data_IF_733598567475
#
_entry.id   IF_733598567475
#
_cell.length_a   1.000
_cell.length_b   1.000
_cell.length_c   1.000
_cell.angle_alpha   90.00
_cell.angle_beta   90.00
_cell.angle_gamma   90.00
#
_symmetry.space_group_name_H-M   'P 1'
#
loop_
_entity.id
_entity.type
_entity.pdbx_description
1 polymer ?
#
# COMPACT_ATOMS: atom_id res chain seq x y z
N UNK A 1 12.72 -11.59 10.03
CA UNK A 1 11.87 -10.84 10.24
C UNK A 1 10.72 -11.59 10.83
N UNK A 2 9.90 -11.17 12.00
CA UNK A 2 9.20 -11.86 12.71
C UNK A 2 8.18 -11.22 12.16
N UNK A 3 6.98 -11.86 11.77
CA UNK A 3 5.54 -11.71 11.58
C UNK A 3 4.80 -11.41 12.90
N UNK A 4 3.96 -10.05 13.07
CA UNK A 4 3.39 -9.89 14.35
C UNK A 4 1.84 -10.12 14.19
N UNK A 5 1.15 -8.68 13.49
CA UNK A 5 -0.23 -8.66 13.02
C UNK A 5 -0.88 -8.98 11.90
N UNK A 6 -1.19 -9.72 12.07
CA UNK A 6 -1.85 -10.23 10.74
C UNK A 6 -2.96 -8.97 10.21
N UNK A 7 -3.14 -8.74 8.93
CA UNK A 7 -4.39 -7.52 8.42
C UNK A 7 -5.08 -8.12 7.40
N UNK A 8 -4.83 -9.01 6.28
CA UNK A 8 -5.58 -8.95 5.53
C UNK A 8 -5.02 -10.42 5.05
N UNK A 9 -5.69 -11.02 4.19
CA UNK A 9 -5.29 -11.92 2.94
C UNK A 9 -5.79 -11.25 1.88
N UNK A 10 -4.76 -12.20 0.56
CA UNK A 10 -4.97 -11.42 -0.94
C UNK A 10 -4.61 -12.50 -1.59
N UNK A 11 -5.36 -12.58 -2.47
CA UNK A 11 -5.20 -14.32 -3.65
C UNK A 11 -3.15 -14.25 -3.97
N UNK A 12 -2.48 -13.32 -3.92
CA UNK A 12 -1.06 -12.93 -4.57
C UNK A 12 -0.11 -12.54 -2.94
N UNK A 13 -0.96 -11.91 -1.87
CA UNK A 13 -0.11 -11.91 -0.68
C UNK A 13 -0.63 -11.54 0.45
N UNK A 14 -0.29 -11.99 1.25
CA UNK A 14 -0.94 -11.86 3.00
C UNK A 14 -0.27 -10.28 3.49
N UNK A 15 -0.57 -9.57 3.81
CA UNK A 15 -0.43 -8.33 4.79
C UNK A 15 0.05 -8.22 6.37
N UNK A 16 0.85 -8.54 6.76
CA UNK A 16 1.16 -8.08 8.18
C UNK A 16 1.47 -6.82 8.67
N UNK A 17 1.20 -6.22 9.56
CA UNK A 17 1.85 -5.10 10.21
C UNK A 17 2.80 -5.53 11.62
N UNK A 18 4.24 -4.89 11.08
CA UNK A 18 5.09 -5.25 12.48
C UNK A 18 5.82 -3.79 12.73
N UNK A 19 5.97 -3.13 13.78
CA UNK A 19 6.22 -1.98 13.74
C UNK A 19 6.44 -0.47 12.96
N UNK A 20 4.82 -0.34 12.68
CA UNK A 20 4.74 0.81 11.74
C UNK A 20 4.94 0.13 10.65
N UNK A 21 5.44 -0.85 10.40
CA UNK A 21 5.68 -1.36 8.58
C UNK A 21 4.94 -2.67 8.59
N UNK A 22 4.09 -2.11 6.84
CA UNK A 22 3.54 -3.45 6.00
C UNK A 22 4.77 -4.19 5.48
N UNK A 23 3.97 -5.23 5.63
CA UNK A 23 4.97 -6.58 5.23
C UNK A 23 3.92 -7.75 3.97
N UNK A 24 4.21 -7.17 3.22
CA UNK A 24 3.44 -8.08 1.92
C UNK A 24 4.21 -9.46 1.57
N UNK A 25 3.79 -10.29 2.28
CA UNK A 25 4.50 -11.65 2.09
C UNK A 25 3.66 -12.66 1.03
N UNK A 26 4.24 -12.65 -0.25
CA UNK A 26 3.81 -13.48 -0.99
C UNK A 26 3.51 -14.89 -0.72
N UNK A 27 2.22 -15.37 -1.05
CA UNK A 27 1.16 -16.69 -0.63
C UNK A 27 2.42 -17.76 -1.39
N UNK A 28 2.90 -17.39 -2.06
CA UNK A 28 3.59 -18.91 -2.70
C UNK A 28 5.31 -18.42 -3.01
N UNK A 29 6.25 -19.23 -2.55
CA UNK A 29 7.62 -18.97 -3.04
C UNK A 29 8.04 -19.12 -4.73
N UNK A 30 7.23 -19.31 -5.36
CA UNK A 30 6.92 -18.94 -6.87
C UNK A 30 7.26 -17.53 -7.42
N UNK A 31 6.29 -16.52 -6.22
CA UNK A 31 5.63 -15.46 -6.60
C UNK A 31 7.03 -14.52 -7.20
N UNK A 32 8.40 -14.54 -7.48
CA UNK A 32 9.43 -14.08 -7.45
C UNK A 32 8.92 -12.68 -8.02
N UNK A 33 9.05 -13.09 -9.03
CA UNK A 33 8.66 -12.37 -10.61
C UNK A 33 7.43 -11.31 -10.09
N UNK A 34 6.24 -11.50 -9.42
CA UNK A 34 5.27 -10.84 -9.17
C UNK A 34 5.94 -10.11 -8.27
N UNK A 35 6.63 -10.37 -7.11
CA UNK A 35 7.22 -9.16 -5.95
C UNK A 35 7.78 -8.54 -6.62
N UNK A 36 9.06 -9.14 -7.46
CA UNK A 36 10.05 -8.13 -8.00
C UNK A 36 9.68 -6.79 -8.94
N UNK A 37 8.46 -7.24 -9.07
CA UNK A 37 7.99 -6.04 -10.63
C UNK A 37 6.96 -5.31 -9.53
N UNK A 38 5.89 -5.87 -8.62
CA UNK A 38 5.46 -4.93 -7.84
C UNK A 38 6.64 -3.89 -7.04
N UNK A 39 7.63 -4.14 -6.23
CA UNK A 39 8.57 -3.45 -5.89
C UNK A 39 9.35 -2.36 -6.62
N UNK A 40 9.55 -2.41 -8.43
CA UNK A 40 9.82 -1.70 -9.08
C UNK A 40 9.25 -0.77 -9.10
N UNK A 41 7.63 -1.39 -10.03
CA UNK A 41 6.48 -0.46 -10.09
C UNK A 41 6.43 0.72 -9.13
N UNK A 42 6.47 0.48 -7.75
CA UNK A 42 6.05 0.93 -6.31
C UNK A 42 6.90 2.29 -6.68
N UNK A 43 8.52 1.75 -6.42
CA UNK A 43 9.85 2.28 -6.26
C UNK A 43 9.60 3.77 -7.32
N UNK A 44 8.83 3.43 -8.66
CA UNK A 44 8.79 4.12 -9.82
C UNK A 44 7.86 5.57 -8.99
N UNK A 45 6.36 4.94 -8.62
CA UNK A 45 5.39 5.42 -8.37
C UNK A 45 6.24 6.55 -7.22
N UNK A 46 6.88 6.24 -6.28
CA UNK A 46 7.69 6.99 -5.53
C UNK A 46 8.33 8.25 -5.68
N UNK A 47 9.16 7.92 -6.97
CA UNK A 47 9.95 8.65 -7.88
C UNK A 47 9.11 10.01 -8.48
N UNK A 48 7.45 9.41 -9.20
CA UNK A 48 6.93 9.71 -9.99
C UNK A 48 5.63 10.92 -9.09
N UNK A 49 5.51 10.61 -7.90
CA UNK A 49 4.88 11.54 -6.70
C UNK A 49 5.86 12.21 -6.06
N UNK A 50 6.61 12.90 -6.15
CA UNK A 50 7.82 12.97 -5.29
C UNK A 50 7.60 14.71 -4.81
N UNK A 51 6.95 15.17 -5.93
CA UNK A 51 6.38 16.42 -6.05
C UNK A 51 5.15 16.93 -6.29
N UNK A 52 4.36 15.37 -5.65
CA UNK A 52 2.68 15.55 -5.68
C UNK A 52 2.00 15.81 -3.93
N UNK A 53 1.23 16.33 -3.91
CA UNK A 53 0.32 16.59 -2.51
C UNK A 53 0.25 14.72 -1.80
N UNK A 54 0.03 14.21 -3.02
CA UNK A 54 -0.34 12.18 -2.75
C UNK A 54 0.81 11.83 -1.83
N UNK A 55 0.78 11.37 -0.60
CA UNK A 55 1.95 10.26 -0.05
C UNK A 55 1.56 9.04 -0.36
N UNK A 56 2.88 8.59 -1.34
CA UNK A 56 2.77 7.12 -1.23
C UNK A 56 3.83 6.47 -0.12
N UNK A 57 3.34 5.51 0.11
CA UNK A 57 4.34 4.60 1.24
C UNK A 57 5.57 4.47 0.53
N UNK A 58 6.59 4.25 1.69
CA UNK A 58 8.08 4.29 1.09
C UNK A 58 8.06 2.71 1.60
N UNK A 59 8.70 2.40 0.21
CA UNK A 59 9.45 1.13 0.09
C UNK A 59 10.54 0.94 0.72
N UNK A 60 10.79 0.00 1.67
CA UNK A 60 12.08 -0.10 2.81
C UNK A 60 13.02 -1.02 1.82
N UNK A 61 12.08 -2.21 2.19
CA UNK A 61 13.13 -3.21 1.15
C UNK A 61 12.02 -4.75 0.83
N UNK A 62 12.71 -5.48 -0.47
CA UNK A 62 12.50 -6.39 -0.53
C UNK A 62 13.48 -8.01 0.19
N UNK A 63 12.56 -8.60 0.71
CA UNK A 63 13.24 -9.82 1.23
C UNK A 63 12.11 -11.06 1.34
N UNK A 64 13.09 -12.16 2.18
CA UNK A 64 12.37 -13.48 2.23
C UNK A 64 12.41 -13.78 3.78
N UNK A 65 10.92 -14.41 3.67
CA UNK A 65 10.88 -14.32 4.99
C UNK A 65 9.74 -16.42 4.71
N UNK A 66 10.52 -17.18 5.50
CA UNK A 66 9.90 -18.34 5.86
C UNK A 66 9.70 -18.90 4.13
N UNK A 67 10.73 -18.53 3.27
CA UNK A 67 11.00 -18.94 2.01
C UNK A 67 10.19 -18.41 1.33
N UNK A 68 9.37 -17.44 1.80
CA UNK A 68 8.45 -16.99 0.69
C UNK A 68 9.06 -15.15 0.39
N UNK A 69 8.53 -14.75 -1.09
CA UNK A 69 9.04 -13.40 -1.02
C UNK A 69 8.20 -12.14 -0.26
N UNK A 70 8.58 -11.41 -0.06
CA UNK A 70 8.09 -10.41 0.80
C UNK A 70 8.40 -8.88 0.31
N UNK A 71 7.31 -7.60 0.38
CA UNK A 71 7.83 -6.29 0.51
C UNK A 71 7.27 -5.75 1.78
N UNK A 72 8.59 -4.59 2.41
CA UNK A 72 8.21 -3.73 3.03
C UNK A 72 7.85 -2.25 3.08
N UNK A 73 6.87 -1.91 3.17
CA UNK A 73 6.59 -0.30 3.48
C UNK A 73 6.20 0.45 4.49
N UNK A 74 5.96 1.29 4.56
CA UNK A 74 5.43 2.23 5.27
C UNK A 74 3.91 1.71 5.84
N UNK A 75 3.57 1.16 7.18
CA UNK A 75 2.06 1.11 7.50
C UNK A 75 1.89 2.81 7.71
N UNK A 76 0.45 2.83 6.92
CA UNK A 76 -0.23 3.88 7.01
C UNK A 76 -1.74 3.76 7.94
N UNK A 77 -1.33 4.28 8.93
CA UNK A 77 -2.49 4.53 9.59
C UNK A 77 -3.61 5.27 9.38
N UNK A 78 -4.91 4.77 9.62
CA UNK A 78 -6.39 5.88 9.06
C UNK A 78 -7.46 5.00 8.84
N UNK A 79 -8.34 5.41 7.88
CA UNK A 79 -9.50 5.56 7.75
C UNK A 79 -9.71 5.28 6.03
N UNK A 80 -10.04 4.51 5.29
CA UNK A 80 -10.17 4.89 4.02
C UNK A 80 -11.33 6.13 3.70
N UNK A 81 -10.94 6.47 2.64
CA UNK A 81 -12.32 7.83 2.01
C UNK A 81 -13.83 7.00 2.14
N UNK A 82 -13.65 5.46 1.78
CA UNK A 82 -14.79 5.07 1.83
C UNK A 82 -15.77 5.07 3.51
N UNK A 83 -14.66 4.54 4.26
CA UNK A 83 -15.05 4.27 5.46
C UNK A 83 -15.72 5.96 6.50
N UNK A 84 -14.70 6.89 6.00
CA UNK A 84 -15.32 8.43 6.27
C UNK A 84 -16.69 8.53 5.73
N UNK A 85 -17.06 8.24 4.40
CA UNK A 85 -18.23 8.63 3.80
C UNK A 85 -19.43 7.56 4.47
N UNK A 86 -18.99 6.36 4.66
CA UNK A 86 -19.68 5.26 4.98
C UNK A 86 -20.64 6.13 6.69
N UNK A 87 -19.16 6.40 7.69
CA UNK A 87 -19.45 6.82 8.74
C UNK A 87 -20.05 8.36 8.93
N UNK A 88 -19.74 9.27 8.16
CA UNK A 88 -20.57 10.54 7.75
C UNK A 88 -20.87 11.29 6.65
N UNK A 89 -22.43 10.46 6.25
CA UNK A 89 -22.74 10.66 4.93
C UNK A 89 -23.52 12.32 4.75
N UNK A 90 -23.43 13.19 5.64
CA UNK A 90 -23.47 14.29 5.35
C UNK A 90 -22.69 15.27 5.26
N UNK A 91 -21.02 14.35 5.09
CA UNK A 91 -20.04 14.82 4.25
C UNK A 91 -19.67 14.41 2.79
N UNK A 92 -20.51 13.45 2.34
CA UNK A 92 -19.87 12.98 1.29
C UNK A 92 -19.51 13.34 0.08
N UNK A 93 -19.83 14.59 -0.11
CA UNK A 93 -19.78 15.12 -1.07
C UNK A 93 -18.30 15.93 -0.88
N UNK A 94 -18.06 16.25 0.42
CA UNK A 94 -16.38 16.24 1.03
C UNK A 94 -15.54 15.41 0.15
N UNK A 95 -15.62 14.18 0.55
CA UNK A 95 -14.64 12.97 0.94
C UNK A 95 -14.55 12.67 -0.95
N UNK A 96 -15.57 12.84 -1.71
CA UNK A 96 -15.97 12.58 -3.17
C UNK A 96 -15.13 13.73 -3.59
N UNK A 97 -15.25 15.10 -3.27
CA UNK A 97 -14.49 15.89 -4.20
C UNK A 97 -12.50 15.60 -3.89
N UNK A 98 -12.54 15.57 -2.92
CA UNK A 98 -11.14 15.05 -2.30
C UNK A 98 -10.76 13.45 -2.94
N UNK A 99 -11.84 12.35 -3.55
CA UNK A 99 -11.13 11.37 -4.36
C UNK A 99 -10.98 11.85 -5.45
N UNK A 100 -11.93 12.99 -6.36
CA UNK A 100 -11.45 13.46 -7.73
C UNK A 100 -10.21 14.74 -7.88
N UNK A 101 -9.81 14.94 -6.39
CA UNK A 101 -8.92 15.69 -6.31
C UNK A 101 -7.32 15.10 -6.80
N UNK A 102 -7.28 13.72 -5.98
CA UNK A 102 -6.14 12.57 -5.94
C UNK A 102 -6.49 12.15 -7.35
N UNK A 103 -7.70 12.17 -7.72
CA UNK A 103 -7.65 11.12 -9.34
C UNK A 103 -7.25 12.20 -10.45
N UNK A 104 -7.42 13.61 -10.31
CA UNK A 104 -6.76 14.65 -11.20
C UNK A 104 -5.13 14.55 -10.82
N UNK A 105 -4.64 14.84 -9.59
CA UNK A 105 -3.29 14.83 -9.58
C UNK A 105 -2.45 13.57 -10.06
N UNK A 106 -3.27 12.55 -9.64
CA UNK A 106 -2.49 10.97 -10.46
C UNK A 106 -2.24 11.23 -11.79
N UNK A 107 -3.18 11.71 -11.98
CA UNK A 107 -3.36 12.05 -14.26
C UNK A 107 -2.57 12.66 -14.74
N UNK A 108 -2.46 14.34 -13.90
CA UNK A 108 -0.83 15.13 -14.09
C UNK A 108 0.26 14.93 -13.85
N UNK A 109 0.64 13.77 -13.19
CA UNK A 109 2.28 13.23 -13.36
C UNK A 109 2.26 12.45 -14.74
#
# INVERSE_FOLDING_TARGET
MELKNFIAHGDIYDIYECDGKSINVYNKPEYKEKCLYAALTHARCETTMVNSFIKTPILHEVSVVDGKWAICFDFIKGKTLQQLMDENPDKMDTYLNQFIDIQMEIHAQ
#
